data_IF_679150076552
#
_entry.id   IF_679150076552
#
_cell.length_a   1.000
_cell.length_b   1.000
_cell.length_c   1.000
_cell.angle_alpha   90.00
_cell.angle_beta   90.00
_cell.angle_gamma   90.00
#
_symmetry.space_group_name_H-M   'P 1'
#
loop_
_entity.id
_entity.type
_entity.pdbx_description
1 polymer ?
#
# COMPACT_ATOMS: atom_id res chain seq x y z
N UNK A 1 -7.38 -5.01 5.26
CA UNK A 1 -6.09 -5.28 4.46
C UNK A 1 -5.61 -3.31 4.55
N UNK A 2 -3.95 -3.74 4.40
CA UNK A 2 -4.07 -2.09 4.19
C UNK A 2 -3.18 -1.61 3.00
N UNK A 3 -3.80 -1.26 2.82
CA UNK A 3 -2.75 -0.45 1.28
C UNK A 3 -2.09 0.66 1.11
N UNK A 4 -1.25 0.59 0.41
CA UNK A 4 -0.40 1.92 -0.22
C UNK A 4 -0.22 1.89 -1.14
N UNK A 5 0.30 3.00 -1.57
CA UNK A 5 -0.16 3.96 -3.38
C UNK A 5 0.26 2.54 -4.19
N UNK A 6 1.15 1.49 -3.51
CA UNK A 6 0.84 0.49 -5.31
C UNK A 6 0.54 -0.89 -4.30
N UNK A 7 0.10 -0.50 -3.45
CA UNK A 7 -0.33 -2.22 -2.87
C UNK A 7 -1.94 -2.43 -2.98
N UNK A 8 -2.92 -1.33 -3.09
CA UNK A 8 -4.12 -1.50 -3.23
C UNK A 8 -4.19 -2.54 -4.71
N UNK A 9 -3.73 -2.01 -5.70
CA UNK A 9 -3.66 -3.14 -6.72
C UNK A 9 -3.72 -4.90 -6.10
N UNK A 10 -2.40 -5.44 -5.48
CA UNK A 10 -2.81 -6.60 -4.62
C UNK A 10 -3.71 -7.03 -3.52
N UNK A 11 -4.16 -5.28 -2.95
CA UNK A 11 -5.58 -5.82 -2.24
C UNK A 11 -6.51 -6.03 -2.56
N UNK A 12 -6.61 -5.10 -4.01
CA UNK A 12 -8.17 -5.92 -5.06
C UNK A 12 -7.95 -7.00 -5.56
N UNK A 13 -6.82 -7.86 -5.72
CA UNK A 13 -6.83 -9.22 -6.15
C UNK A 13 -7.49 -9.96 -4.87
N UNK A 14 -6.71 -9.67 -3.72
CA UNK A 14 -7.38 -10.71 -2.77
C UNK A 14 -8.40 -10.58 -2.19
N UNK A 15 -8.96 -9.35 -1.91
CA UNK A 15 -10.27 -8.76 -2.09
C UNK A 15 -11.46 -9.81 -3.11
N UNK A 16 -11.52 -9.49 -4.37
CA UNK A 16 -11.66 -10.60 -4.94
C UNK A 16 -12.04 -12.18 -5.17
N UNK A 17 -10.47 -12.52 -4.38
CA UNK A 17 -10.76 -14.07 -3.98
C UNK A 17 -11.45 -14.45 -2.82
N UNK A 18 -11.39 -13.24 -1.65
CA UNK A 18 -11.80 -13.40 -0.39
C UNK A 18 -13.79 -13.46 -0.62
N UNK A 19 -14.43 -12.60 -2.03
CA UNK A 19 -15.44 -12.21 -1.86
C UNK A 19 -16.33 -13.94 -2.78
N UNK A 20 -15.75 -14.47 -3.11
CA UNK A 20 -15.65 -15.61 -3.85
C UNK A 20 -15.78 -16.87 -2.75
N UNK A 21 -15.18 -16.52 -1.25
CA UNK A 21 -15.58 -17.49 -0.27
C UNK A 21 -16.56 -17.07 0.66
N UNK A 22 -17.49 -17.93 0.83
CA UNK A 22 -18.37 -17.43 1.87
C UNK A 22 -18.15 -17.65 3.02
N UNK A 23 -16.91 -18.65 3.55
CA UNK A 23 -16.92 -18.93 4.88
C UNK A 23 -15.90 -17.80 5.54
N UNK A 24 -15.41 -16.67 4.07
CA UNK A 24 -14.32 -15.81 4.47
C UNK A 24 -15.07 -14.57 5.55
N UNK A 25 -14.05 -14.48 5.97
CA UNK A 25 -14.90 -12.55 7.04
C UNK A 25 -14.85 -11.59 5.82
N UNK A 26 -16.15 -10.95 5.71
CA UNK A 26 -15.98 -9.52 5.31
C UNK A 26 -14.19 -8.65 5.38
N UNK A 27 -14.10 -7.91 3.81
CA UNK A 27 -12.47 -7.52 3.86
C UNK A 27 -13.16 -6.17 3.71
N UNK A 28 -12.33 -5.63 5.17
CA UNK A 28 -12.14 -4.30 4.68
C UNK A 28 -10.56 -3.85 4.17
N UNK A 29 -10.81 -2.47 3.14
CA UNK A 29 -9.72 -2.29 2.74
C UNK A 29 -9.65 -0.69 3.43
N UNK A 30 -8.00 -0.61 4.03
CA UNK A 30 -7.65 0.78 4.82
C UNK A 30 -6.83 1.14 3.80
N UNK A 31 -6.51 2.34 3.01
CA UNK A 31 -6.24 3.14 2.62
C UNK A 31 -5.29 4.08 3.03
N UNK A 32 -3.88 4.51 2.95
CA UNK A 32 -3.19 5.03 3.77
C UNK A 32 -1.93 6.51 3.16
N UNK A 33 -3.07 6.52 2.15
CA UNK A 33 -2.55 7.48 0.96
C UNK A 33 -3.27 8.77 0.62
N UNK A 34 -2.92 9.54 0.08
CA UNK A 34 -3.47 10.73 -0.16
C UNK A 34 -4.77 10.56 -1.21
N UNK A 35 -6.30 10.70 -1.08
CA UNK A 35 -7.69 10.59 -1.98
C UNK A 35 -6.83 10.77 -3.38
N UNK A 36 -6.59 11.78 -3.91
CA UNK A 36 -6.55 11.53 -5.22
C UNK A 36 -5.45 10.61 -6.27
N UNK A 37 -4.70 9.69 -5.40
CA UNK A 37 -4.51 8.31 -5.83
C UNK A 37 -5.42 7.68 -6.59
N UNK A 38 -6.18 7.28 -5.84
CA UNK A 38 -6.97 6.13 -6.00
C UNK A 38 -8.15 5.98 -7.57
N UNK A 39 -8.16 6.97 -7.84
CA UNK A 39 -8.76 7.15 -9.47
C UNK A 39 -8.46 6.47 -10.31
N UNK A 40 -6.94 6.33 -10.27
CA UNK A 40 -6.12 5.81 -10.93
C UNK A 40 -6.71 3.98 -11.26
N UNK A 41 -7.16 3.69 -10.15
CA UNK A 41 -7.34 2.26 -9.92
C UNK A 41 -7.95 1.70 -9.39
N UNK A 42 -9.39 2.51 -9.68
CA UNK A 42 -11.23 2.32 -9.75
C UNK A 42 -11.91 1.13 -9.86
N UNK A 43 -11.60 0.97 -11.26
CA UNK A 43 -11.77 -0.43 -11.94
C UNK A 43 -10.90 -1.77 -11.86
N UNK A 44 -10.12 -1.63 -10.91
CA UNK A 44 -9.78 -2.77 -10.81
C UNK A 44 -10.98 -3.67 -9.63
N UNK A 45 -11.23 -2.34 -8.92
CA UNK A 45 -12.49 -2.36 -7.46
C UNK A 45 -13.80 -3.16 -8.24
N UNK A 46 -14.08 -2.94 -9.62
CA UNK A 46 -15.30 -3.66 -9.81
C UNK A 46 -15.28 -4.51 -9.39
N UNK A 47 -17.18 -4.93 -9.41
CA UNK A 47 -17.40 -5.93 -8.58
C UNK A 47 -17.44 -5.98 -6.89
N UNK A 48 -16.62 -5.44 -6.55
CA UNK A 48 -16.63 -5.35 -5.08
C UNK A 48 -17.75 -4.37 -4.70
N UNK A 49 -18.23 -4.60 -3.47
CA UNK A 49 -19.09 -3.76 -2.64
C UNK A 49 -17.80 -2.77 -1.80
N UNK A 50 -17.21 -2.24 -2.64
CA UNK A 50 -16.14 -1.11 -1.90
C UNK A 50 -16.35 0.68 -1.09
N UNK A 51 -17.91 0.76 -1.70
CA UNK A 51 -17.91 1.54 -0.46
C UNK A 51 -18.24 1.45 0.62
N UNK A 52 -19.04 0.15 1.07
CA UNK A 52 -19.53 -0.39 2.71
C UNK A 52 -17.81 -0.90 3.25
N UNK A 53 -17.10 -0.87 2.24
CA UNK A 53 -15.37 -1.81 2.34
C UNK A 53 -13.78 -1.18 2.65
N UNK A 54 -14.30 0.53 1.69
CA UNK A 54 -13.20 1.33 2.01
C UNK A 54 -13.22 2.54 3.11
N UNK A 55 -11.87 2.46 3.91
CA UNK A 55 -11.88 3.59 5.14
C UNK A 55 -10.48 4.05 4.12
N UNK A 56 -10.53 5.54 4.26
CA UNK A 56 -9.55 6.40 3.75
C UNK A 56 -8.81 6.96 5.09
N UNK A 57 -7.81 6.56 5.50
CA UNK A 57 -7.18 7.44 6.00
C UNK A 57 -5.96 8.65 5.52
N UNK A 58 -6.19 8.90 4.48
CA UNK A 58 -6.00 10.17 3.89
C UNK A 58 -4.83 11.15 4.37
N UNK A 59 -3.65 10.20 4.69
CA UNK A 59 -1.99 10.96 4.87
C UNK A 59 -1.37 10.79 3.87
N UNK A 60 -0.98 11.76 3.67
CA UNK A 60 -0.22 12.70 2.38
C UNK A 60 1.17 13.30 2.95
N UNK A 61 1.64 13.39 2.08
CA UNK A 61 3.28 13.62 2.26
C UNK A 61 3.84 13.86 3.94
N UNK A 62 4.36 15.03 4.52
CA UNK A 62 5.50 14.93 5.52
C UNK A 62 6.70 13.87 6.01
N UNK A 63 7.39 14.34 7.03
CA UNK A 63 8.55 13.37 7.27
C UNK A 63 8.27 12.04 7.39
N UNK A 64 9.16 11.04 7.81
CA UNK A 64 9.22 9.70 8.08
C UNK A 64 8.29 9.53 8.80
N UNK A 65 8.97 9.83 10.40
CA UNK A 65 8.15 9.69 11.86
C UNK A 65 7.10 10.62 11.91
N UNK A 66 6.48 11.58 11.09
CA UNK A 66 5.55 12.15 11.32
C UNK A 66 4.42 11.45 10.56
N UNK A 67 4.81 10.72 9.39
CA UNK A 67 3.85 9.80 8.21
C UNK A 67 3.54 8.79 9.66
N UNK A 68 4.65 8.08 9.88
CA UNK A 68 4.29 7.21 10.93
C UNK A 68 3.32 7.15 12.04
N UNK A 69 3.53 8.25 12.65
CA UNK A 69 2.58 8.81 13.99
C UNK A 69 1.73 8.66 13.58
N UNK A 70 1.28 9.27 12.19
CA UNK A 70 -0.06 9.64 11.67
C UNK A 70 -1.16 8.44 11.67
N UNK A 71 -0.25 7.61 10.43
CA UNK A 71 -0.73 6.14 10.46
C UNK A 71 -0.85 5.71 11.39
N UNK A 72 -0.17 5.21 12.74
CA UNK A 72 -0.48 4.81 13.59
C UNK A 72 -1.50 5.12 14.43
N UNK A 73 -1.73 6.29 14.82
CA UNK A 73 -3.16 7.00 15.31
C UNK A 73 -4.13 7.05 14.39
N UNK A 74 -4.33 6.93 13.37
CA UNK A 74 -5.44 7.09 12.47
C UNK A 74 -6.08 5.72 12.29
N UNK A 75 -4.60 4.52 12.32
CA UNK A 75 -5.22 3.22 11.75
C UNK A 75 -5.52 2.61 13.46
N UNK A 76 -5.24 2.93 14.82
CA UNK A 76 -5.72 2.41 16.05
C UNK A 76 -6.86 2.85 15.88
N UNK A 77 -7.30 3.90 15.43
CA UNK A 77 -8.95 4.18 15.66
C UNK A 77 -9.94 3.17 14.60
N UNK A 78 -9.37 2.74 13.43
CA UNK A 78 -10.08 2.23 12.43
C UNK A 78 -10.18 0.61 13.14
N UNK A 79 -8.87 0.29 13.98
CA UNK A 79 -8.99 -1.03 14.83
C UNK A 79 -9.94 -0.93 15.51
N UNK A 80 -9.65 -0.38 16.69
CA UNK A 80 -10.85 0.18 17.71
C UNK A 80 -12.17 -0.19 17.15
N UNK A 81 -12.56 0.68 16.52
CA UNK A 81 -14.09 0.34 15.65
C UNK A 81 -14.37 -0.76 14.80
N UNK A 82 -13.65 -1.31 14.39
CA UNK A 82 -13.87 -2.38 13.62
C UNK A 82 -13.96 -3.65 13.94
N UNK A 83 -13.01 -3.89 14.81
CA UNK A 83 -12.11 -4.90 15.61
C UNK A 83 -12.25 -6.30 14.92
N UNK A 84 -11.31 -5.99 13.84
CA UNK A 84 -10.97 -6.99 13.05
C UNK A 84 -10.51 -8.07 13.94
N UNK A 85 -10.39 -9.70 13.25
CA UNK A 85 -10.20 -10.72 13.03
C UNK A 85 -8.27 -11.14 13.15
N UNK A 86 -7.64 -10.29 12.24
CA UNK A 86 -6.69 -10.12 11.42
C UNK A 86 -6.28 -8.98 10.73
N UNK A 87 -5.34 -8.28 10.44
CA UNK A 87 -4.71 -7.32 9.45
C UNK A 87 -3.47 -7.79 8.23
N UNK A 88 -3.99 -7.46 7.24
CA UNK A 88 -3.21 -8.20 6.38
C UNK A 88 -2.00 -6.83 6.04
N UNK A 89 -0.89 -6.47 5.77
CA UNK A 89 -0.26 -6.11 5.25
C UNK A 89 0.33 -6.45 3.92
N UNK A 90 1.08 -4.95 3.42
CA UNK A 90 2.01 -5.96 1.80
C UNK A 90 3.31 -5.40 1.70
N UNK A 91 4.32 -5.70 1.54
CA UNK A 91 5.89 -5.70 0.71
C UNK A 91 5.84 -4.93 2.19
N UNK A 92 6.93 -3.52 1.69
CA UNK A 92 7.28 -2.92 2.68
C UNK A 92 7.14 -1.75 2.85
N UNK A 93 6.16 -0.84 2.92
CA UNK A 93 6.06 0.57 2.95
C UNK A 93 5.74 0.88 4.33
N UNK A 94 5.53 2.16 4.88
CA UNK A 94 5.95 3.05 6.04
C UNK A 94 3.77 2.53 6.55
N UNK A 95 3.14 2.44 5.31
CA UNK A 95 2.20 1.98 6.12
C UNK A 95 1.94 0.52 6.82
N UNK A 96 2.88 -0.68 6.11
CA UNK A 96 2.64 -2.06 6.26
C UNK A 96 3.55 -2.30 7.68
N UNK A 97 4.26 -0.94 7.65
CA UNK A 97 5.35 -1.09 9.14
C UNK A 97 4.73 -0.56 10.32
N UNK A 98 3.87 0.54 10.28
CA UNK A 98 3.12 1.41 11.04
C UNK A 98 2.15 0.77 11.32
N UNK A 99 1.41 0.37 10.59
CA UNK A 99 -0.15 -0.40 10.91
C UNK A 99 0.07 -1.59 11.74
N UNK A 100 1.03 -2.58 10.95
CA UNK A 100 1.55 -3.71 11.47
C UNK A 100 2.08 -3.73 13.31
N UNK A 101 2.85 -2.70 13.55
CA UNK A 101 3.13 -2.66 14.73
C UNK A 101 1.82 -1.81 15.56
N UNK A 102 0.58 -1.72 15.07
CA UNK A 102 -0.29 -1.24 15.61
C UNK A 102 -1.01 -2.55 16.22
N UNK A 103 -1.46 -3.28 14.84
CA UNK A 103 -2.15 -4.98 15.07
C UNK A 103 -1.58 -5.58 16.11
N UNK A 104 0.10 -5.38 16.09
CA UNK A 104 0.73 -6.50 16.70
C UNK A 104 0.48 -6.18 18.57
N UNK A 105 0.56 -4.80 18.38
CA UNK A 105 0.51 -4.52 20.24
C UNK A 105 -0.69 -4.59 20.64
N UNK A 106 -1.86 -4.79 19.64
CA UNK A 106 -2.90 -4.77 19.95
C UNK A 106 -3.52 -6.21 20.42
N UNK A 107 -2.57 -7.04 19.76
CA UNK A 107 -2.77 -8.51 19.73
C UNK A 107 -3.41 -9.37 18.53
N UNK A 108 -3.52 -8.76 17.91
CA UNK A 108 -4.10 -9.36 16.29
C UNK A 108 -2.99 -9.77 15.43
N UNK A 109 -3.55 -10.95 14.83
CA UNK A 109 -2.71 -11.10 13.84
C UNK A 109 -2.12 -10.73 12.77
N UNK A 110 -1.03 -10.49 12.27
CA UNK A 110 -0.70 -9.63 11.38
C UNK A 110 -0.03 -10.89 10.46
N UNK A 111 -0.86 -10.36 9.06
CA UNK A 111 -0.57 -11.42 7.90
C UNK A 111 -0.12 -10.46 6.71
N UNK A 112 1.64 -11.22 6.12
CA UNK A 112 2.55 -9.89 5.53
C UNK A 112 2.53 -10.80 4.28
N UNK A 113 1.92 -10.35 3.68
CA UNK A 113 1.90 -11.10 1.53
C UNK A 113 3.38 -9.85 1.43
N UNK A 114 4.17 -10.91 0.28
CA UNK A 114 4.95 -10.21 -0.27
C UNK A 114 6.42 -10.26 0.77
N UNK A 115 6.53 -10.99 1.90
CA UNK A 115 7.35 -10.99 2.54
C UNK A 115 8.62 -11.76 2.55
N UNK A 116 9.78 -11.04 3.14
CA UNK A 116 11.07 -11.50 3.30
C UNK A 116 11.87 -11.27 1.73
N UNK A 117 11.48 -10.33 0.84
CA UNK A 117 12.83 -9.51 -0.36
C UNK A 117 13.39 -8.79 0.45
N UNK A 118 14.74 -9.52 -0.11
CA UNK A 118 15.68 -8.21 0.02
C UNK A 118 16.18 -7.31 -0.83
N UNK A 119 16.99 -5.89 -1.08
CA UNK A 119 17.66 -5.61 -1.88
C UNK A 119 19.04 -6.26 -1.64
N UNK A 120 19.56 -6.72 -0.59
CA UNK A 120 20.94 -7.09 0.00
C UNK A 120 21.57 -5.53 0.61
N UNK A 121 21.11 -4.45 0.20
CA UNK A 121 21.71 -3.22 0.82
C UNK A 121 20.24 -2.62 2.28
N UNK A 122 21.50 -2.44 3.39
CA UNK A 122 20.71 -1.73 4.44
C UNK A 122 20.27 -0.49 4.20
N UNK A 123 20.67 0.33 3.49
CA UNK A 123 20.55 1.58 3.31
C UNK A 123 18.91 1.96 2.50
N UNK A 124 18.51 0.47 1.78
CA UNK A 124 17.42 0.76 0.90
C UNK A 124 16.21 0.98 1.52
N UNK A 125 15.42 2.40 1.38
CA UNK A 125 14.63 2.23 1.95
C UNK A 125 13.13 0.98 1.98
N UNK A 126 12.79 0.31 1.19
CA UNK A 126 12.04 -0.74 1.40
C UNK A 126 12.59 -1.81 2.33
N UNK A 127 14.05 -1.95 2.18
CA UNK A 127 14.44 -3.16 3.16
C UNK A 127 14.68 -2.75 4.59
N UNK A 128 14.74 -1.19 4.98
CA UNK A 128 14.81 -0.77 6.37
C UNK A 128 12.88 -0.55 6.77
N UNK A 129 11.93 -1.05 5.70
CA UNK A 129 10.22 -1.53 6.43
C UNK A 129 10.23 -2.73 6.38
N UNK A 130 10.70 -3.41 5.39
CA UNK A 130 10.49 -5.16 5.30
C UNK A 130 10.64 -6.18 6.19
N UNK A 131 12.31 -6.05 6.59
CA UNK A 131 13.01 -6.06 7.87
C UNK A 131 11.77 -6.68 9.03
N UNK A 132 11.30 -5.30 9.75
CA UNK A 132 10.64 -4.88 10.91
C UNK A 132 9.61 -5.41 10.72
N UNK A 133 8.86 -5.24 9.44
CA UNK A 133 7.31 -5.72 9.30
C UNK A 133 6.91 -7.04 8.85
N UNK A 134 8.26 -8.14 8.38
CA UNK A 134 8.22 -9.19 8.56
C UNK A 134 8.75 -10.04 9.86
N UNK A 135 9.13 -9.33 10.92
CA UNK A 135 9.23 -9.36 12.50
C UNK A 135 8.20 -9.78 13.10
N UNK A 136 7.36 -8.69 12.86
CA UNK A 136 5.62 -8.05 13.01
C UNK A 136 4.70 -9.13 12.87
N UNK A 137 5.37 -9.88 11.41
CA UNK A 137 3.97 -11.05 11.14
C UNK A 137 3.89 -12.03 11.37
N UNK A 138 2.63 -13.06 12.16
CA UNK A 138 2.74 -13.75 12.34
C UNK A 138 2.93 -14.90 11.50
N UNK A 139 2.20 -14.67 10.12
CA UNK A 139 2.36 -15.66 9.21
C UNK A 139 3.06 -14.66 7.58
N UNK A 140 3.74 -15.27 7.14
CA UNK A 140 4.90 -14.58 5.79
C UNK A 140 4.37 -15.24 4.97
N UNK A 141 3.37 -14.27 3.92
CA UNK A 141 3.12 -15.05 2.18
C UNK A 141 4.85 -14.32 1.22
N UNK A 142 5.12 -15.56 1.14
CA UNK A 142 6.65 -15.32 0.37
C UNK A 142 5.89 -15.23 -1.15
N UNK A 143 6.82 -14.85 -1.85
CA UNK A 143 6.62 -14.53 -3.78
C UNK A 143 7.80 -15.53 -4.29
N UNK A 144 8.95 -15.77 -4.04
CA UNK A 144 9.79 -16.01 -4.37
C UNK A 144 10.61 -17.51 -3.14
N UNK A 145 11.38 -18.61 -3.70
CA UNK A 145 12.47 -19.47 -3.29
C UNK A 145 13.21 -18.38 -2.23
N UNK A 146 14.13 -17.51 -3.27
CA UNK A 146 15.20 -16.66 -1.98
C UNK A 146 14.23 -16.19 -1.14
N UNK A 147 13.19 -15.65 -0.98
CA UNK A 147 11.94 -14.74 -0.22
C UNK A 147 12.45 -15.77 1.54
N UNK A 148 12.03 -17.00 0.83
CA UNK A 148 12.28 -17.96 2.33
C UNK A 148 13.39 -18.51 2.65
N UNK A 149 14.63 -18.11 1.59
CA UNK A 149 16.00 -18.36 2.25
C UNK A 149 17.02 -17.60 2.82
N UNK A 150 16.09 -15.94 2.48
CA UNK A 150 16.12 -14.85 3.21
C UNK A 150 15.97 -14.80 4.74
N UNK A 151 14.50 -15.15 5.09
CA UNK A 151 14.01 -15.39 5.81
C UNK A 151 14.27 -16.46 6.62
N UNK A 152 15.39 -17.87 6.67
CA UNK A 152 15.74 -18.22 7.52
C UNK A 152 17.03 -17.95 7.45
N UNK A 153 17.64 -17.37 6.85
CA UNK A 153 18.77 -16.61 7.60
C UNK A 153 18.66 -15.56 8.68
N UNK A 154 17.53 -15.60 8.46
CA UNK A 154 17.14 -13.80 9.79
C UNK A 154 17.29 -14.98 10.59
N UNK A 155 16.88 -16.05 10.54
CA UNK A 155 16.07 -17.15 11.84
C UNK A 155 14.65 -16.92 11.69
N UNK A 156 13.98 -16.69 10.79
CA UNK A 156 12.36 -16.90 11.01
C UNK A 156 11.96 -18.86 11.13
N UNK A 157 11.08 -18.40 11.55
CA UNK A 157 11.09 -20.25 11.88
C UNK A 157 9.76 -20.18 10.90
N UNK A 158 10.06 -21.75 9.95
CA UNK A 158 9.39 -22.54 9.14
C UNK A 158 8.17 -22.32 9.11
N UNK A 159 7.51 -22.62 9.99
CA UNK A 159 5.95 -22.40 10.61
C UNK A 159 5.22 -21.11 9.82
N UNK A 160 6.21 -20.42 9.68
CA UNK A 160 5.43 -18.69 9.82
C UNK A 160 5.87 -18.27 7.88
N UNK A 161 5.86 -19.39 7.74
CA UNK A 161 6.96 -19.32 6.07
C UNK A 161 5.80 -20.21 4.83
N UNK A 162 4.56 -19.12 4.39
CA UNK A 162 4.51 -20.10 3.34
C UNK A 162 4.31 -19.14 1.73
N UNK A 163 4.78 -20.01 1.17
CA UNK A 163 5.02 -19.60 -0.70
C UNK A 163 3.98 -20.14 -1.04
N UNK A 164 3.42 -18.58 -1.54
CA UNK A 164 2.52 -19.04 -2.67
C UNK A 164 2.26 -17.81 -3.92
N UNK A 165 3.21 -17.46 -3.86
CA UNK A 165 3.85 -16.64 -5.19
C UNK A 165 3.29 -15.36 -5.27
N UNK A 166 3.37 -14.54 -6.53
CA UNK A 166 3.00 -13.51 -6.55
C UNK A 166 1.62 -12.66 -6.58
N UNK A 167 0.92 -11.91 -5.63
CA UNK A 167 -0.32 -11.56 -5.80
C UNK A 167 -0.35 -10.29 -7.04
N UNK A 168 0.45 -9.81 -7.81
CA UNK A 168 -0.22 -8.81 -9.21
C UNK A 168 0.15 -10.26 -10.11
N UNK A 169 0.12 -11.50 -10.07
CA UNK A 169 -0.39 -12.76 -11.16
C UNK A 169 -1.96 -12.40 -11.26
N UNK A 170 -2.33 -12.46 -9.86
CA UNK A 170 -3.57 -12.58 -9.80
C UNK A 170 -4.30 -10.99 -10.00
N UNK A 171 -3.61 -10.36 -9.50
CA UNK A 171 -4.15 -8.76 -10.17
C UNK A 171 -3.87 -8.48 -11.61
N UNK A 172 -3.31 -9.23 -12.25
CA UNK A 172 -3.19 -9.09 -13.59
C UNK A 172 -4.51 -9.93 -14.32
N UNK A 173 -4.79 -10.89 -13.87
CA UNK A 173 -6.27 -11.44 -13.97
C UNK A 173 -7.73 -11.08 -13.81
N UNK A 174 -7.65 -10.32 -12.73
CA UNK A 174 -8.71 -9.45 -12.70
C UNK A 174 -8.41 -8.28 -13.47
N UNK A 175 -7.21 -7.64 -13.51
CA UNK A 175 -7.30 -6.72 -14.69
C UNK A 175 -7.73 -6.93 -16.06
N UNK A 176 -7.40 -7.99 -16.61
CA UNK A 176 -7.97 -8.80 -17.68
C UNK A 176 -9.13 -8.81 -18.26
N UNK A 177 -9.57 -9.36 -17.19
CA UNK A 177 -11.44 -9.72 -16.34
C UNK A 177 -12.21 -8.58 -16.87
N UNK A 178 -11.44 -7.40 -15.83
CA UNK A 178 -12.67 -6.06 -15.45
C UNK A 178 -12.30 -5.23 -17.35
N UNK A 179 -11.69 -5.47 -18.28
CA UNK A 179 -11.29 -4.56 -19.86
C UNK A 179 -11.03 -3.60 -19.38
N UNK A 180 -10.38 -3.48 -18.41
CA UNK A 180 -9.36 -1.93 -18.11
C UNK A 180 -9.21 -1.70 -19.44
N UNK A 181 -9.70 0.15 -19.88
CA UNK A 181 -9.14 0.61 -20.92
C UNK A 181 -7.30 0.56 -20.70
N UNK A 182 -6.83 -0.38 -21.83
CA UNK A 182 -5.29 -0.31 -22.05
C UNK A 182 -5.58 0.90 -23.01
N UNK A 183 -4.50 1.64 -22.47
CA UNK A 183 -4.57 3.22 -22.97
C UNK A 183 -3.54 2.36 -24.68
N UNK A 184 -3.71 2.66 -25.47
CA UNK A 184 -3.23 1.94 -26.37
C UNK A 184 -1.92 3.18 -26.79
N UNK A 185 -1.05 2.97 -26.11
CA UNK A 185 -0.20 3.95 -26.52
C UNK A 185 0.38 4.00 -27.95
N UNK A 186 0.51 3.64 -28.67
CA UNK A 186 0.75 3.81 -29.78
C UNK A 186 -0.05 5.53 -30.24
N UNK A 187 -1.76 5.12 -29.93
CA UNK A 187 -2.92 6.18 -30.60
C UNK A 187 -2.36 7.65 -29.78
N UNK A 188 -1.40 7.11 -28.65
CA UNK A 188 -1.16 8.45 -27.19
C UNK A 188 -0.13 8.76 -27.61
N UNK A 189 0.72 8.36 -28.57
CA UNK A 189 2.22 8.73 -28.95
C UNK A 189 1.90 9.19 -30.08
N UNK A 190 1.28 8.77 -30.80
CA UNK A 190 1.39 9.42 -32.06
C UNK A 190 1.81 8.49 -32.67
N UNK A 191 1.80 6.77 -32.12
CA UNK A 191 3.20 6.02 -33.29
C UNK A 191 2.42 5.14 -34.46
N UNK A 192 2.96 4.98 -35.89
CA UNK A 192 2.45 4.58 -36.93
C UNK A 192 1.54 3.09 -36.82
N UNK A 193 0.62 2.60 -37.34
CA UNK A 193 -0.20 1.53 -36.99
C UNK A 193 0.56 0.08 -37.53
N UNK A 194 1.06 0.52 -37.92
CA UNK A 194 2.05 -0.77 -38.64
C UNK A 194 3.51 -0.93 -37.48
N UNK A 195 3.52 -0.57 -36.72
CA UNK A 195 4.80 -0.25 -35.86
C UNK A 195 5.33 -1.65 -35.53
N UNK A 196 4.48 -2.29 -34.77
CA UNK A 196 4.51 -3.95 -34.24
C UNK A 196 4.71 -4.96 -35.83
N UNK A 197 3.54 -4.53 -36.66
CA UNK A 197 3.58 -5.35 -38.26
C UNK A 197 4.74 -5.13 -38.99
N UNK A 198 5.88 -3.81 -39.09
CA UNK A 198 6.80 -4.28 -39.66
C UNK A 198 8.17 -5.16 -39.21
N UNK A 199 8.37 -6.22 -40.10
CA UNK A 199 10.10 -6.48 -39.79
C UNK A 199 11.15 -6.33 -38.56
N UNK A 200 10.90 -5.02 -39.20
CA UNK A 200 11.89 -4.11 -38.15
C UNK A 200 11.11 -3.22 -37.00
N UNK A 201 10.08 -3.23 -36.95
CA UNK A 201 8.90 -2.33 -36.18
C UNK A 201 9.76 -2.95 -34.85
N UNK A 202 10.42 -2.73 -33.50
CA UNK A 202 10.48 -2.77 -32.64
C UNK A 202 10.05 -1.39 -31.47
N UNK A 203 9.44 -1.61 -30.11
CA UNK A 203 8.93 -1.00 -29.16
C UNK A 203 9.64 -1.04 -28.19
N UNK A 204 10.88 -0.27 -27.56
CA UNK A 204 11.22 -0.87 -26.34
C UNK A 204 10.25 0.13 -25.01
N UNK A 205 9.87 -0.81 -24.15
CA UNK A 205 9.26 0.03 -23.17
C UNK A 205 10.23 -0.05 -22.00
N UNK A 206 10.64 1.03 -21.47
CA UNK A 206 11.30 1.24 -20.36
C UNK A 206 10.44 0.89 -19.10
N UNK A 207 10.07 0.33 -18.27
CA UNK A 207 9.38 0.63 -16.79
C UNK A 207 10.56 1.30 -15.63
N UNK A 208 10.17 2.40 -15.73
CA UNK A 208 11.51 2.85 -14.59
C UNK A 208 10.55 3.45 -13.47
N UNK A 209 11.02 2.88 -12.40
CA UNK A 209 10.66 2.65 -10.94
C UNK A 209 10.20 3.80 -9.98
N UNK A 210 11.25 5.30 -10.87
CA UNK A 210 11.11 6.62 -10.08
C UNK A 210 9.85 7.07 -9.89
N UNK A 211 9.07 7.41 -9.34
CA UNK A 211 8.37 7.85 -8.85
C UNK A 211 8.54 9.37 -9.56
N UNK A 212 8.34 9.80 -10.75
CA UNK A 212 8.76 11.11 -11.45
C UNK A 212 7.90 12.13 -10.90
N UNK A 213 8.43 12.78 -10.01
CA UNK A 213 7.39 14.22 -9.79
C UNK A 213 7.66 15.14 -10.59
N UNK A 214 6.25 15.40 -11.27
CA UNK A 214 5.82 15.89 -12.47
C UNK A 214 6.50 17.76 -12.00
N UNK A 215 7.12 17.94 -12.29
CA UNK A 215 7.28 19.65 -12.19
C UNK A 215 7.36 19.45 -13.66
N UNK A 216 6.16 20.91 -14.07
CA UNK A 216 5.86 21.20 -15.31
C UNK A 216 6.75 22.36 -15.30
N UNK A 217 7.78 21.95 -16.68
CA UNK A 217 8.28 23.46 -17.10
C UNK A 217 8.56 22.74 -18.36
N UNK A 218 8.37 23.33 -20.23
CA UNK A 218 9.16 22.93 -20.94
C UNK A 218 10.35 23.01 -21.45
N UNK A 219 10.97 22.69 -22.29
CA UNK A 219 12.32 22.19 -22.74
C UNK A 219 12.82 23.76 -22.92
N UNK A 220 14.31 23.87 -21.96
CA UNK A 220 14.70 24.76 -22.63
C UNK A 220 16.35 24.58 -22.65
N UNK A 221 17.07 25.18 -24.11
CA UNK A 221 18.62 23.88 -24.22
C UNK A 221 19.55 24.90 -23.19
N UNK A 222 20.74 24.12 -22.89
CA UNK A 222 21.75 24.24 -22.82
C UNK A 222 22.60 25.18 -21.67
N UNK A 223 23.91 24.53 -21.43
CA UNK A 223 25.43 25.07 -20.75
C UNK A 223 25.29 24.80 -19.07
N UNK A 224 26.49 23.97 -18.90
CA UNK A 224 27.73 24.11 -17.31
C UNK A 224 28.47 25.09 -18.20
N UNK A 225 28.91 25.53 -16.66
CA UNK A 225 29.65 25.20 -15.96
C UNK A 225 29.96 25.69 -14.58
N UNK A 226 29.84 24.70 -13.22
CA UNK A 226 30.64 25.54 -11.98
C UNK A 226 30.72 26.13 -11.20
N UNK A 227 29.98 26.20 -10.10
CA UNK A 227 30.78 27.25 -8.96
C UNK A 227 30.80 26.23 -7.48
N UNK A 228 31.56 25.90 -7.25
CA UNK A 228 31.98 25.00 -5.92
C UNK A 228 31.18 26.57 -4.84
N UNK A 229 31.09 26.05 -3.12
CA UNK A 229 31.41 26.76 -2.27
C UNK A 229 30.46 26.31 -0.87
N UNK A 230 31.36 26.06 -0.11
CA UNK A 230 31.05 25.35 1.19
C UNK A 230 29.99 26.37 2.37
N UNK A 231 29.15 26.33 2.73
CA UNK A 231 29.26 26.60 4.51
C UNK A 231 28.41 26.02 5.50
N UNK A 232 28.56 25.86 6.51
CA UNK A 232 28.06 24.99 7.80
C UNK A 232 27.03 25.47 8.21
N UNK A 233 26.19 24.44 8.66
CA UNK A 233 25.81 23.80 9.90
C UNK A 233 25.30 25.39 11.16
N UNK A 234 24.20 25.53 11.17
CA UNK A 234 23.70 26.38 12.64
C UNK A 234 21.69 26.54 11.77
N UNK A 235 21.02 26.94 12.98
CA UNK A 235 19.65 26.78 13.07
C UNK A 235 18.88 25.32 13.28
N UNK A 236 19.53 24.51 14.39
CA UNK A 236 18.74 23.15 14.99
C UNK A 236 17.96 24.05 16.51
N UNK A 237 17.99 25.12 16.64
CA UNK A 237 17.66 25.63 17.59
C UNK A 237 16.45 26.92 17.39
N UNK A 238 15.26 26.22 16.93
CA UNK A 238 14.31 27.61 17.21
C UNK A 238 12.98 26.60 16.55
N UNK A 239 12.76 25.66 16.79
CA UNK A 239 11.64 24.17 16.75
C UNK A 239 10.68 24.14 17.90
N UNK A 240 11.13 24.65 18.92
CA UNK A 240 10.31 24.15 19.93
C UNK A 240 9.31 25.17 20.59
N UNK A 241 9.49 26.66 20.29
CA UNK A 241 8.34 27.39 20.61
C UNK A 241 7.05 27.48 19.51
N UNK A 242 6.46 26.63 18.98
CA UNK A 242 5.47 26.72 18.62
C UNK A 242 4.23 26.13 18.38
N UNK A 243 4.22 25.35 19.88
CA UNK A 243 3.28 24.17 20.17
C UNK A 243 2.08 25.30 20.95
N UNK A 244 1.39 25.69 20.40
CA UNK A 244 0.37 26.31 20.68
C UNK A 244 -0.67 27.07 19.73
N UNK A 245 -2.21 26.39 19.67
CA UNK A 245 -3.33 26.83 19.14
C UNK A 245 -2.84 26.04 17.41
N UNK A 246 -3.37 25.05 17.06
CA UNK A 246 -4.17 24.76 15.87
C UNK A 246 -5.51 24.62 16.38
N UNK A 247 -6.70 24.19 15.27
CA UNK A 247 -8.01 24.14 15.87
C UNK A 247 -8.60 22.33 15.45
N UNK A 248 -9.85 22.09 16.19
CA UNK A 248 -10.46 20.60 16.02
C UNK A 248 -10.96 20.80 14.88
N UNK A 249 -11.23 20.02 14.31
CA UNK A 249 -11.71 18.56 13.04
C UNK A 249 -10.84 18.48 12.16
N UNK A 250 -10.51 17.24 11.34
CA UNK A 250 -10.10 16.66 10.55
C UNK A 250 -10.90 15.47 9.90
N UNK A 251 -12.02 15.70 8.82
CA UNK A 251 -12.75 15.03 9.03
C UNK A 251 -12.59 13.50 7.93
N UNK A 252 -12.81 12.51 8.99
CA UNK A 252 -12.38 11.15 8.52
C UNK A 252 -13.88 10.99 7.44
N UNK A 253 -13.94 11.01 6.32
CA UNK A 253 -15.29 10.74 5.18
C UNK A 253 -15.46 9.19 5.19
N UNK A 254 -16.83 9.01 5.55
CA UNK A 254 -17.13 7.72 4.74
C UNK A 254 -17.51 8.01 3.89
N UNK A 255 -17.53 7.26 2.80
CA UNK A 255 -18.44 7.71 1.39
C UNK A 255 -19.88 7.20 2.10
N UNK A 256 -20.92 8.18 1.11
CA UNK A 256 -22.03 8.33 1.81
C UNK A 256 -23.25 6.71 0.74
N UNK A 257 -23.34 6.17 1.76
CA UNK A 257 -24.12 4.77 1.46
C UNK A 257 -25.57 4.92 0.89
N UNK A 258 -26.05 5.08 -0.66
CA UNK A 258 -27.21 5.61 -0.74
C UNK A 258 -27.92 3.75 -0.51
N UNK A 259 -28.94 4.42 0.71
CA UNK A 259 -29.70 3.16 1.18
C UNK A 259 -29.40 1.90 1.53
N UNK A 260 -29.48 2.04 2.95
CA UNK A 260 -29.54 0.46 4.15
C UNK A 260 -30.31 -0.53 3.97
N UNK A 261 -29.51 -2.01 4.05
CA UNK A 261 -30.79 -2.48 5.05
C UNK A 261 -30.23 -2.76 6.21
N UNK A 262 -31.20 -2.73 7.00
CA UNK A 262 -30.96 -3.08 8.81
C UNK A 262 -29.74 -4.43 9.00
N UNK A 263 -29.19 -3.56 10.41
CA UNK A 263 -28.65 -4.80 10.85
C UNK A 263 -29.40 -5.59 11.61
N UNK A 264 -29.29 -6.66 12.17
CA UNK A 264 -30.21 -7.48 13.70
C UNK A 264 -29.41 -7.40 14.67
N UNK A 265 -30.09 -7.00 15.82
CA UNK A 265 -29.45 -7.06 17.01
C UNK A 265 -29.75 -8.10 17.53
N UNK A 266 -28.85 -8.73 18.77
CA UNK A 266 -28.73 -9.46 19.96
C UNK A 266 -29.17 -10.94 19.35
N UNK A 267 -27.24 -11.84 20.10
CA UNK A 267 -28.24 -12.37 21.53
C UNK A 267 -26.83 -12.57 22.10
N UNK A 268 -26.29 -12.05 23.23
CA UNK A 268 -25.54 -12.21 24.74
C UNK A 268 -25.55 -13.58 25.15
N UNK A 269 -25.22 -14.56 25.28
CA UNK A 269 -24.94 -15.37 26.41
C UNK A 269 -23.69 -15.92 27.02
N UNK A 270 -23.63 -15.61 27.99
CA UNK A 270 -22.14 -15.85 28.95
C UNK A 270 -22.13 -17.38 28.84
N UNK A 271 -20.79 -17.48 29.39
CA UNK A 271 -20.38 -18.69 29.72
C UNK A 271 -18.86 -18.54 30.93
N UNK A 272 -19.52 -18.76 32.24
CA UNK A 272 -18.67 -18.81 33.44
C UNK A 272 -18.65 -20.66 33.55
N UNK A 273 -17.43 -20.88 34.08
CA UNK A 273 -17.37 -22.03 34.89
C UNK A 273 -16.44 -22.77 33.97
#
# INVERSE_FOLDING_TARGET
>A
MVGGQGEHVKAAALMHAFAAQADLPVTLLVRCYANSAFERHRQMFEGLDVAGRLVSLGIAGGTYAGRAAELMKRFEFVVDHCQPAAVIVFDGSDAALSCGLVASRKGLPVLHVGAGLRSGTTTDAADITRRPADQLADVLYTTESQANQQLAQEGVAAERIRFVGNTLADALQVALRTKLPVPNPRERLGLPANLLNDRNGYGVVVLDGRQRRRSADPVGADQHPARRGARRAADLADAHARASCWPSSSSMRWWPASASPRCPRRATRRWCS
#
